data_IF_814901671595
#
_entry.id   IF_814901671595
#
_cell.length_a   1.000
_cell.length_b   1.000
_cell.length_c   1.000
_cell.angle_alpha   90.00
_cell.angle_beta   90.00
_cell.angle_gamma   90.00
#
_symmetry.space_group_name_H-M   'P 1'
#
loop_
_entity.id
_entity.type
_entity.pdbx_description
1 polymer ?
#
# COMPACT_ATOMS: atom_id res chain seq x y z
N UNK A 1 -13.28 4.92 13.77
CA UNK A 1 -12.89 5.01 12.22
C UNK A 1 -12.79 3.64 11.65
N UNK A 2 -13.33 3.51 10.85
CA UNK A 2 -12.72 2.20 10.37
C UNK A 2 -11.61 2.46 8.81
N UNK A 3 -10.97 2.17 9.08
CA UNK A 3 -9.91 2.51 7.93
C UNK A 3 -9.39 1.14 7.79
N UNK A 4 -9.57 1.21 6.21
CA UNK A 4 -9.18 0.10 5.25
C UNK A 4 -7.87 0.12 4.17
N UNK A 5 -6.54 -0.39 5.00
CA UNK A 5 -5.70 -0.65 4.45
C UNK A 5 -5.54 -1.59 3.00
N UNK A 6 -5.05 -0.69 1.92
CA UNK A 6 -4.71 -1.45 0.57
C UNK A 6 -3.31 -1.51 0.24
N UNK A 7 -2.74 -3.29 0.59
CA UNK A 7 -1.06 -3.21 0.26
C UNK A 7 -0.76 -4.71 -0.67
N UNK A 8 -0.11 -4.66 -1.64
CA UNK A 8 0.66 -5.76 -1.94
C UNK A 8 1.46 -6.85 -1.11
N UNK A 9 1.85 -6.45 -0.45
CA UNK A 9 2.89 -6.93 0.39
C UNK A 9 2.46 -6.71 1.93
N UNK A 10 2.36 -8.00 2.56
CA UNK A 10 2.15 -7.82 3.60
C UNK A 10 2.24 -9.13 4.91
N UNK A 11 2.86 -9.48 6.07
CA UNK A 11 2.97 -10.55 6.79
C UNK A 11 2.20 -11.65 6.04
N UNK A 12 2.88 -13.17 5.97
CA UNK A 12 4.45 -12.98 6.20
C UNK A 12 5.84 -12.77 5.62
N UNK A 13 5.31 -11.88 3.96
CA UNK A 13 6.39 -11.45 3.87
C UNK A 13 7.29 -10.13 4.52
N UNK A 14 8.11 -10.52 4.59
CA UNK A 14 8.66 -9.71 5.51
C UNK A 14 9.36 -8.56 4.96
N UNK A 15 9.25 -7.08 4.49
CA UNK A 15 9.70 -5.88 4.07
C UNK A 15 9.37 -4.52 4.72
N UNK A 16 10.76 -3.92 4.68
CA UNK A 16 10.19 -2.38 5.49
C UNK A 16 8.44 -1.68 4.94
N UNK A 17 8.03 -1.86 3.93
CA UNK A 17 6.69 -1.82 4.10
C UNK A 17 5.67 -2.62 4.79
N UNK A 18 5.83 -3.61 5.04
CA UNK A 18 4.73 -4.65 5.85
C UNK A 18 5.23 -4.54 7.36
N UNK A 19 6.57 -4.05 7.69
CA UNK A 19 6.68 -3.50 9.43
C UNK A 19 6.31 -2.12 9.12
N UNK A 20 6.41 -1.38 8.57
CA UNK A 20 5.90 0.25 8.12
C UNK A 20 4.35 0.00 8.58
N UNK A 21 3.79 -0.94 7.51
CA UNK A 21 1.61 -1.15 7.42
C UNK A 21 1.39 -1.61 9.15
N UNK A 22 2.54 -2.70 9.82
CA UNK A 22 2.29 -2.94 10.71
C UNK A 22 2.22 -2.39 11.93
N UNK A 23 2.93 -1.58 11.92
CA UNK A 23 3.43 0.07 13.21
C UNK A 23 2.35 1.17 13.13
N UNK A 24 2.24 1.38 11.84
CA UNK A 24 0.95 1.85 11.45
C UNK A 24 -0.73 1.62 12.26
N UNK A 25 -0.85 0.30 12.21
CA UNK A 25 -1.59 -0.13 12.12
C UNK A 25 -2.25 -0.16 13.54
N UNK A 26 -1.04 -1.19 13.88
CA UNK A 26 -1.00 -0.91 15.99
C UNK A 26 -1.10 0.76 16.16
N UNK A 27 -0.81 1.24 16.23
CA UNK A 27 -0.78 2.34 16.51
C UNK A 27 -2.33 3.32 16.03
N UNK A 28 -2.89 2.98 14.91
CA UNK A 28 -3.91 3.74 15.11
C UNK A 28 -4.57 2.86 15.93
N UNK A 29 -4.96 1.47 15.84
CA UNK A 29 -6.03 0.81 16.71
C UNK A 29 -5.67 1.34 18.39
N UNK A 30 -4.14 1.42 18.53
CA UNK A 30 -3.93 1.97 20.05
C UNK A 30 -4.61 3.50 20.30
N UNK A 31 -5.01 4.08 19.18
CA UNK A 31 -5.75 5.83 19.41
C UNK A 31 -7.16 5.38 18.93
N UNK A 32 -7.81 3.77 19.17
CA UNK A 32 -9.07 3.39 18.79
C UNK A 32 -9.71 3.49 17.95
N UNK A 33 -9.06 3.10 16.40
CA UNK A 33 -9.25 3.07 15.27
C UNK A 33 -9.42 1.33 14.74
N UNK A 34 -10.75 0.92 14.45
CA UNK A 34 -10.66 -0.47 13.57
C UNK A 34 -9.53 -0.30 12.73
N UNK A 35 -8.69 -0.91 12.26
CA UNK A 35 -8.10 -0.95 10.99
C UNK A 35 -8.17 -2.55 10.23
N UNK A 36 -8.23 -2.53 9.02
CA UNK A 36 -8.44 -3.27 7.93
C UNK A 36 -7.37 -4.02 7.22
N UNK A 37 -6.61 -4.59 6.88
CA UNK A 37 -5.64 -4.77 5.89
C UNK A 37 -6.48 -6.02 4.57
N UNK A 38 -6.59 -5.16 3.48
CA UNK A 38 -6.27 -5.65 2.37
C UNK A 38 -5.84 -6.07 1.35
N UNK A 39 -5.39 -7.64 1.40
CA UNK A 39 -3.97 -7.81 0.87
C UNK A 39 -3.94 -9.06 -0.13
N UNK A 40 -2.91 -9.46 -0.98
CA UNK A 40 -2.85 -10.52 -1.62
C UNK A 40 -3.01 -11.92 -1.22
N UNK A 41 -3.39 -12.99 -1.38
CA UNK A 41 -2.87 -14.54 -0.83
C UNK A 41 -1.31 -14.46 -1.26
N UNK A 42 -0.53 -15.29 -0.11
CA UNK A 42 0.81 -15.62 0.52
C UNK A 42 0.73 -17.24 0.02
N UNK A 43 1.40 -18.31 -0.32
CA UNK A 43 1.83 -19.52 -0.37
C UNK A 43 2.83 -20.13 0.98
N UNK A 44 2.86 -19.17 1.93
CA UNK A 44 2.85 -20.01 2.98
C UNK A 44 1.61 -19.24 4.12
N UNK A 45 0.72 -19.14 3.85
CA UNK A 45 -0.77 -18.91 4.43
C UNK A 45 -1.27 -19.79 3.70
N UNK A 46 -1.96 -20.83 5.13
CA UNK A 46 -2.86 -21.56 4.22
C UNK A 46 -4.47 -20.92 3.58
N UNK A 47 -4.82 -21.50 2.90
CA UNK A 47 -5.70 -21.08 2.18
C UNK A 47 -7.43 -20.92 2.96
N UNK A 48 -7.15 -21.89 4.03
CA UNK A 48 -8.57 -21.66 4.91
C UNK A 48 -8.06 -21.53 6.74
N UNK A 49 -7.01 -20.08 6.07
CA UNK A 49 -6.48 -19.46 7.54
C UNK A 49 -7.30 -18.35 7.79
N UNK A 50 -8.05 -17.94 8.72
CA UNK A 50 -8.55 -16.74 9.33
C UNK A 50 -8.14 -16.32 10.12
N UNK A 51 -7.40 -14.89 9.38
CA UNK A 51 -7.08 -14.20 10.24
C UNK A 51 -8.14 -12.73 10.21
N UNK A 52 -8.27 -12.21 11.69
CA UNK A 52 -9.19 -11.41 12.32
C UNK A 52 -8.99 -10.17 11.53
N UNK A 53 -9.49 -9.11 11.08
CA UNK A 53 -9.49 -7.99 9.93
C UNK A 53 -8.61 -8.01 8.71
N UNK A 54 -8.18 -9.27 8.34
CA UNK A 54 -6.95 -9.26 7.08
C UNK A 54 -7.55 -10.05 5.55
N UNK A 55 -8.10 -9.69 5.06
CA UNK A 55 -8.68 -9.78 4.00
C UNK A 55 -7.55 -10.26 2.61
N UNK A 56 -7.25 -11.89 2.52
CA UNK A 56 -6.11 -11.89 1.28
C UNK A 56 -7.43 -11.91 -0.38
N UNK A 57 -6.93 -11.75 -1.13
CA UNK A 57 -7.23 -11.49 -2.82
C UNK A 57 -6.09 -12.75 -3.46
N UNK A 58 -6.89 -13.18 -4.42
CA UNK A 58 -5.87 -14.10 -5.39
C UNK A 58 -5.07 -13.67 -5.98
N UNK A 59 -4.17 -14.28 -6.07
CA UNK A 59 -2.78 -13.25 -6.62
C UNK A 59 -1.62 -14.44 -7.14
N UNK A 60 -1.34 -13.83 -8.49
CA UNK A 60 -0.07 -14.73 -8.36
C UNK A 60 1.41 -13.94 -8.36
N UNK A 61 2.31 -14.79 -8.65
CA UNK A 61 3.60 -14.60 -8.54
C UNK A 61 4.08 -13.31 -10.01
N UNK A 62 4.63 -11.90 -9.40
CA UNK A 62 4.87 -10.86 -10.35
C UNK A 62 6.19 -11.52 -11.21
N UNK A 63 6.07 -11.05 -12.17
CA UNK A 63 6.71 -12.16 -13.20
C UNK A 63 7.99 -11.32 -13.39
N UNK A 64 8.48 -10.16 -13.28
CA UNK A 64 9.72 -9.37 -12.71
C UNK A 64 10.29 -9.39 -11.31
N UNK A 65 9.21 -9.80 -10.42
CA UNK A 65 9.82 -10.31 -9.32
C UNK A 65 8.99 -10.84 -8.85
N UNK A 66 9.24 -12.25 -8.44
CA UNK A 66 8.44 -13.66 -8.21
C UNK A 66 8.28 -13.84 -6.75
N UNK A 67 9.25 -12.64 -5.61
CA UNK A 67 8.86 -12.53 -4.72
C UNK A 67 7.69 -11.83 -3.81
N UNK A 68 7.29 -11.14 -5.39
CA UNK A 68 6.20 -10.16 -4.93
C UNK A 68 5.03 -10.67 -5.81
N UNK A 69 3.95 -10.40 -5.26
CA UNK A 69 2.37 -10.93 -5.67
C UNK A 69 1.22 -9.79 -6.38
N UNK A 70 0.77 -9.93 -7.11
CA UNK A 70 -0.09 -9.30 -7.78
C UNK A 70 -1.24 -9.78 -7.99
N UNK A 71 -2.29 -8.94 -7.00
CA UNK A 71 -4.05 -9.80 -6.86
C UNK A 71 -4.46 -9.65 -8.43
N UNK A 72 -5.06 -10.64 -8.82
CA UNK A 72 -5.62 -10.82 -10.70
C UNK A 72 -7.61 -11.22 -10.21
N UNK A 73 -8.01 -10.85 -9.59
CA UNK A 73 -9.59 -11.16 -8.85
C UNK A 73 -9.68 -10.16 -7.60
N UNK A 74 -11.21 -9.85 -7.30
CA UNK A 74 -11.85 -9.92 -6.22
C UNK A 74 -11.65 -8.15 -6.17
N UNK A 75 -12.08 -7.65 -7.33
CA UNK A 75 -12.54 -6.29 -7.32
C UNK A 75 -13.52 -5.63 -6.62
N UNK A 76 -14.71 -6.48 -7.09
CA UNK A 76 -15.88 -6.39 -6.45
C UNK A 76 -15.83 -7.12 -4.95
N UNK A 77 -15.53 -8.17 -5.01
CA UNK A 77 -15.28 -8.65 -3.29
C UNK A 77 -14.93 -7.84 -2.41
N UNK A 78 -13.50 -7.10 -2.63
CA UNK A 78 -13.05 -5.82 -2.11
C UNK A 78 -13.79 -4.64 -1.85
N UNK A 79 -14.73 -3.98 -2.87
CA UNK A 79 -16.10 -3.71 -2.10
C UNK A 79 -17.32 -3.95 -1.55
N UNK A 80 -17.70 -5.08 -1.68
CA UNK A 80 -18.55 -5.72 -0.83
C UNK A 80 -18.02 -5.34 0.38
N UNK A 81 -17.27 -6.42 0.70
CA UNK A 81 -16.37 -6.78 2.46
C UNK A 81 -16.08 -5.03 2.79
N UNK A 82 -15.66 -4.37 2.08
CA UNK A 82 -15.32 -2.66 2.34
C UNK A 82 -16.68 -1.86 2.81
N UNK A 83 -18.10 -2.09 1.87
CA UNK A 83 -19.22 -1.78 2.39
C UNK A 83 -19.87 -2.77 3.87
N UNK A 84 -19.20 -3.92 4.02
CA UNK A 84 -20.21 -4.33 4.57
C UNK A 84 -19.17 -3.81 6.36
N UNK A 85 -17.50 -3.55 6.26
CA UNK A 85 -17.30 -2.90 7.10
C UNK A 85 -17.18 -1.46 7.74
N UNK A 86 -18.06 -0.81 6.71
CA UNK A 86 -18.62 0.40 7.02
C UNK A 86 -17.20 1.50 6.73
N UNK A 87 -16.60 1.19 5.96
CA UNK A 87 -14.91 2.26 5.77
C UNK A 87 -15.14 3.49 5.55
N UNK A 88 -14.74 4.47 6.55
CA UNK A 88 -14.36 5.63 6.59
C UNK A 88 -13.71 6.29 5.65
N UNK A 89 -12.47 5.40 5.52
CA UNK A 89 -11.68 6.17 4.74
C UNK A 89 -10.56 4.93 3.58
N UNK A 90 -9.96 4.93 2.49
CA UNK A 90 -8.84 3.92 2.26
C UNK A 90 -7.67 4.23 2.25
N UNK A 91 -6.56 3.88 2.99
CA UNK A 91 -5.27 4.06 2.91
C UNK A 91 -4.57 2.87 1.87
N UNK A 92 -4.34 3.62 0.40
CA UNK A 92 -3.41 2.91 0.21
C UNK A 92 -1.71 2.96 -0.01
N UNK A 93 -1.25 1.71 0.14
CA UNK A 93 0.28 1.61 0.57
C UNK A 93 1.17 0.94 -0.60
N UNK A 94 0.60 0.38 -1.62
CA UNK A 94 1.52 0.09 -2.39
C UNK A 94 0.26 0.49 -3.91
N UNK A 95 1.20 0.70 -5.37
CA UNK A 95 0.64 1.45 -6.44
C UNK A 95 0.62 0.64 -7.85
N UNK A 96 0.47 -0.98 -6.93
CA UNK A 96 0.13 -2.13 -7.89
C UNK A 96 -1.07 -2.31 -7.74
N UNK A 97 -1.78 -3.39 -7.89
CA UNK A 97 -2.92 -4.09 -7.93
C UNK A 97 -3.84 -3.58 -6.56
N UNK A 98 -3.16 -3.50 -5.64
CA UNK A 98 -3.98 -3.37 -4.67
C UNK A 98 -4.51 -1.90 -4.01
N UNK A 99 -3.39 -1.12 -4.56
CA UNK A 99 -3.56 -0.08 -4.86
C UNK A 99 -4.41 0.63 -5.60
N UNK A 100 -4.73 -0.09 -6.48
CA UNK A 100 -6.04 0.19 -7.89
C UNK A 100 -7.11 -0.17 -7.17
N UNK A 101 -7.16 -1.52 -6.72
CA UNK A 101 -8.38 -2.27 -5.97
C UNK A 101 -9.16 -0.88 -5.11
N UNK A 102 -8.20 -0.72 -3.96
CA UNK A 102 -8.46 0.59 -2.66
C UNK A 102 -8.94 1.97 -3.77
N UNK A 103 -8.33 2.17 -4.52
CA UNK A 103 -8.80 3.86 -5.10
C UNK A 103 -10.29 3.47 -5.65
N UNK A 104 -10.28 2.41 -6.38
CA UNK A 104 -11.55 1.72 -6.60
C UNK A 104 -12.57 1.57 -5.87
N UNK A 105 -12.23 1.66 -4.79
CA UNK A 105 -13.62 0.87 -3.71
C UNK A 105 -13.77 1.84 -3.03
N UNK A 106 -12.96 2.86 -2.71
CA UNK A 106 -13.10 4.32 -2.28
C UNK A 106 -13.83 5.05 -3.18
N UNK A 107 -13.54 5.34 -4.22
CA UNK A 107 -14.46 6.17 -5.35
C UNK A 107 -16.14 5.08 -5.44
N UNK A 108 -16.03 4.15 -5.50
CA UNK A 108 -17.37 3.88 -5.31
C UNK A 108 -18.51 3.76 -3.86
N UNK A 109 -17.89 3.70 -2.47
CA UNK A 109 -18.06 3.90 -1.35
C UNK A 109 -18.04 5.59 -1.30
N UNK A 110 -17.22 6.37 -2.21
CA UNK A 110 -17.41 7.88 -1.93
C UNK A 110 -16.88 8.27 -0.84
N UNK A 111 -15.92 7.57 -0.28
CA UNK A 111 -15.08 7.94 0.86
C UNK A 111 -13.60 8.61 0.63
N UNK A 112 -12.55 8.76 1.22
CA UNK A 112 -10.98 10.36 1.07
C UNK A 112 -10.61 9.02 0.73
N UNK A 113 -9.41 8.42 -0.11
CA UNK A 113 -8.27 7.65 -0.07
C UNK A 113 -7.31 8.55 0.41
N UNK A 114 -6.20 8.20 0.67
CA UNK A 114 -4.77 8.87 1.28
C UNK A 114 -3.83 7.11 0.72
N UNK A 115 -2.63 7.83 0.57
CA UNK A 115 -1.64 7.07 0.26
C UNK A 115 -0.35 7.46 0.54
N UNK A 116 0.37 6.11 1.21
CA UNK A 116 1.67 6.78 1.46
C UNK A 116 2.65 5.93 0.10
N UNK A 117 3.82 6.39 -0.17
CA UNK A 117 4.92 6.50 -0.97
C UNK A 117 6.24 5.84 -0.82
N UNK A 118 6.37 4.61 -0.49
CA UNK A 118 7.57 3.88 0.03
C UNK A 118 8.38 3.85 -0.85
N UNK A 119 7.93 3.28 -1.93
CA UNK A 119 9.16 2.78 -3.06
C UNK A 119 10.12 4.00 -4.30
N UNK A 120 11.32 4.34 -4.09
CA UNK A 120 11.66 4.70 -5.33
C UNK A 120 11.53 3.92 -6.50
N UNK A 121 11.23 3.96 -6.93
CA UNK A 121 10.56 3.23 -7.85
C UNK A 121 11.77 3.20 -9.05
N UNK A 122 12.68 4.62 -9.48
CA UNK A 122 13.67 5.67 -10.01
C UNK A 122 14.71 4.14 -9.84
N UNK A 123 14.91 3.87 -8.69
CA UNK A 123 16.12 2.92 -7.98
C UNK A 123 16.53 1.49 -7.92
N UNK A 124 14.95 0.96 -9.13
CA UNK A 124 14.75 0.04 -8.82
C UNK A 124 14.70 -0.53 -10.57
N UNK A 125 14.70 0.51 -11.44
CA UNK A 125 14.25 0.08 -12.83
C UNK A 125 15.52 -0.81 -12.97
N UNK A 126 16.53 -1.50 -12.48
CA UNK A 126 17.56 -2.45 -13.14
C UNK A 126 16.95 -3.54 -13.21
N UNK A 127 15.94 -4.24 -11.98
CA UNK A 127 15.62 -5.37 -12.04
C UNK A 127 14.16 -5.58 -12.58
N UNK A 128 13.38 -4.62 -13.55
CA UNK A 128 12.36 -4.56 -14.40
C UNK A 128 12.73 -4.57 -15.95
N UNK A 129 12.33 -6.00 -16.30
CA UNK A 129 12.73 -6.01 -18.40
C UNK A 129 14.37 -5.42 -18.61
N UNK A 130 15.29 -6.33 -17.68
CA UNK A 130 16.17 -6.10 -17.48
C UNK A 130 16.99 -4.76 -17.50
N UNK A 131 16.30 -3.52 -17.27
CA UNK A 131 16.56 -2.27 -16.75
C UNK A 131 16.76 -1.47 -18.34
N UNK A 132 16.42 -1.80 -19.74
CA UNK A 132 15.99 -1.26 -20.56
C UNK A 132 14.88 -0.66 -21.87
N UNK A 133 14.26 -1.36 -20.72
CA UNK A 133 12.81 -0.54 -21.21
C UNK A 133 11.91 0.24 -20.71
N UNK A 134 12.17 0.48 -19.42
CA UNK A 134 11.60 1.74 -18.14
C UNK A 134 12.98 2.48 -18.08
N UNK A 135 12.69 3.72 -18.37
CA UNK A 135 13.29 5.30 -17.91
C UNK A 135 12.57 5.68 -16.76
N UNK A 136 13.65 6.57 -15.96
CA UNK A 136 12.89 7.29 -15.00
C UNK A 136 11.90 8.28 -15.37
N UNK A 137 11.83 8.51 -16.46
CA UNK A 137 10.58 9.17 -17.46
C UNK A 137 9.26 8.71 -16.82
N UNK A 138 9.30 7.13 -17.36
CA UNK A 138 8.06 6.18 -16.99
C UNK A 138 7.26 6.08 -15.66
N UNK A 139 8.60 5.86 -14.57
CA UNK A 139 8.40 5.72 -12.94
C UNK A 139 7.39 7.76 -12.91
N UNK A 140 7.69 8.39 -13.38
CA UNK A 140 7.13 9.52 -13.40
C UNK A 140 6.05 9.47 -13.73
N UNK A 141 5.43 9.11 -14.94
CA UNK A 141 4.46 8.98 -15.94
C UNK A 141 3.42 8.02 -14.39
N UNK A 142 4.10 6.78 -14.65
CA UNK A 142 3.00 6.10 -13.41
C UNK A 142 2.76 6.58 -12.03
N UNK A 143 3.79 7.09 -11.58
CA UNK A 143 3.26 7.65 -10.23
C UNK A 143 2.81 8.93 -9.80
N UNK A 144 2.60 9.77 -10.69
CA UNK A 144 1.55 10.77 -11.35
C UNK A 144 0.49 10.68 -11.04
N UNK A 145 0.17 8.94 -12.46
CA UNK A 145 -1.00 8.51 -13.10
C UNK A 145 -1.72 8.21 -11.58
N UNK A 146 -0.92 7.40 -10.88
CA UNK A 146 -1.82 6.52 -9.85
C UNK A 146 -1.71 7.33 -8.51
N UNK A 147 -1.18 8.75 -8.45
CA UNK A 147 -1.42 9.44 -7.34
C UNK A 147 -2.46 10.88 -7.69
N UNK A 148 -2.81 10.46 -9.19
CA UNK A 148 -3.80 11.45 -9.58
C UNK A 148 -5.23 10.59 -8.68
N UNK A 149 -5.98 12.34 -8.15
CA UNK A 149 -7.23 11.87 -7.59
C UNK A 149 -7.46 11.00 -6.01
N UNK A 150 -6.25 10.88 -5.33
CA UNK A 150 -6.41 10.54 -4.06
C UNK A 150 -6.04 12.22 -3.28
N UNK A 151 -6.56 11.84 -2.20
CA UNK A 151 -7.42 13.33 -1.58
C UNK A 151 -6.11 13.45 -0.66
N UNK A 152 -4.86 12.99 -0.46
CA UNK A 152 -3.63 13.26 -0.08
C UNK A 152 -2.47 12.15 0.00
N UNK A 153 -1.19 12.90 -0.19
CA UNK A 153 -0.14 12.26 -0.17
C UNK A 153 0.64 12.26 1.40
N UNK A 154 1.28 10.89 1.72
CA UNK A 154 2.27 10.54 2.82
C UNK A 154 3.79 10.35 1.89
N UNK A 155 4.84 11.22 2.39
CA UNK A 155 5.36 11.23 2.20
C UNK A 155 6.20 10.76 3.64
N UNK A 156 7.39 9.57 3.55
CA UNK A 156 7.92 8.92 5.21
C UNK A 156 9.34 9.84 5.03
N UNK A 157 9.53 10.74 4.17
CA UNK A 157 11.03 11.67 4.55
C UNK A 157 10.81 12.88 3.53
N UNK A 158 11.74 14.00 3.82
CA UNK A 158 12.05 15.18 2.99
C UNK A 158 12.73 14.54 1.21
N UNK A 159 13.55 13.05 0.90
CA UNK A 159 13.56 12.91 0.18
C UNK A 159 12.74 12.21 -1.20
N UNK A 160 11.52 11.32 -0.18
CA UNK A 160 10.31 11.48 -1.08
C UNK A 160 9.44 12.23 -1.64
N UNK A 161 9.46 13.15 -0.18
CA UNK A 161 8.61 14.72 -0.73
C UNK A 161 8.93 15.02 -2.12
N UNK A 162 10.58 15.30 -2.02
CA UNK A 162 11.26 16.27 -3.17
C UNK A 162 11.11 15.17 -4.33
N UNK A 163 11.20 13.97 -4.39
CA UNK A 163 10.95 13.40 -5.30
C UNK A 163 9.61 13.43 -6.30
N UNK A 164 8.50 13.43 -5.49
CA UNK A 164 6.99 13.20 -5.88
C UNK A 164 6.45 14.60 -6.21
N UNK A 165 7.60 15.92 -5.99
CA UNK A 165 7.65 17.41 -6.57
C UNK A 165 8.19 17.31 -8.00
N UNK A 166 9.59 16.77 -7.93
CA UNK A 166 10.17 16.67 -9.49
C UNK A 166 9.69 15.69 -10.15
N UNK A 167 8.56 14.69 -9.54
CA UNK A 167 7.77 14.11 -10.93
C UNK A 167 6.51 15.10 -11.12
N UNK A 168 5.97 16.19 -10.44
CA UNK A 168 5.03 16.83 -10.70
C UNK A 168 3.76 16.08 -10.01
N UNK A 169 3.34 15.70 -8.99
CA UNK A 169 2.38 15.51 -8.03
C UNK A 169 1.85 16.68 -7.82
N UNK A 170 0.89 17.17 -7.80
CA UNK A 170 -0.42 17.96 -7.59
C UNK A 170 -1.07 17.88 -6.16
N UNK A 171 -1.20 16.92 -6.36
CA UNK A 171 -1.96 16.36 -4.76
C UNK A 171 -1.00 17.04 -3.80
N UNK A 172 -1.90 17.53 -2.41
CA UNK A 172 -1.25 17.74 -1.10
C UNK A 172 -0.41 16.27 -0.61
N UNK A 173 1.21 17.06 -0.68
CA UNK A 173 2.10 15.84 0.33
C UNK A 173 2.44 16.85 1.68
N UNK A 174 2.06 15.70 2.39
CA UNK A 174 2.49 15.26 3.76
C UNK A 174 3.52 15.02 4.26
N UNK A 175 5.09 15.44 4.72
CA UNK A 175 5.75 14.53 5.65
C UNK A 175 5.46 13.89 6.74
N UNK A 176 5.36 12.72 7.15
CA UNK A 176 4.40 11.80 8.18
C UNK A 176 6.04 10.90 8.10
N UNK A 177 7.10 10.72 8.97
CA UNK A 177 7.76 9.77 9.20
C UNK A 177 7.29 8.39 9.52
N UNK A 178 7.71 7.61 8.74
CA UNK A 178 7.51 6.10 9.77
C UNK A 178 8.20 5.89 11.21
N UNK A 179 7.11 5.51 12.18
CA UNK A 179 7.53 5.37 13.17
C UNK A 179 7.98 3.88 13.71
N UNK A 180 9.67 4.20 14.38
CA UNK A 180 9.79 2.73 15.08
C UNK A 180 9.89 2.38 16.56
N UNK A 181 9.56 1.26 16.86
CA UNK A 181 8.94 0.77 17.95
C UNK A 181 10.28 0.81 18.61
N UNK A 182 10.71 1.38 19.74
CA UNK A 182 11.84 2.27 20.46
C UNK A 182 12.11 0.85 21.02
N UNK A 183 10.88 -0.44 21.66
CA UNK A 183 10.90 -1.12 23.02
C UNK A 183 12.05 -2.36 22.11
N UNK A 184 11.78 -2.84 21.12
CA UNK A 184 12.36 -3.65 20.28
C UNK A 184 13.86 -3.75 20.37
N UNK A 185 14.53 -2.19 20.27
CA UNK A 185 15.87 -1.84 20.31
C UNK A 185 16.61 -1.35 21.87
N UNK A 186 15.72 -1.44 23.11
CA UNK A 186 15.88 -1.36 23.96
C UNK A 186 17.08 -1.94 24.47
N UNK A 187 18.11 -2.19 24.68
CA UNK A 187 19.33 -2.90 25.10
C UNK A 187 18.57 -3.35 26.45
N UNK A 188 18.81 -4.91 26.59
CA UNK A 188 18.99 -5.58 28.25
C UNK A 188 19.98 -5.22 28.79
#
# INVERSE_FOLDING_TARGET
>A
MNIGIFTDSYFPQVSGVATSIKTLKDDLERKGHQVYIFTTTDPHVPDDAVEPNLFRFTSVPFVSFTDRRIAVRGLFHAYAVAKELNLDIVHTQTEFSMGYIGKFVAKQLKIPTIHTYHTMYEDYLHYVLNGHLLKPYHVKQFTRAFLYHVSGVVAPSERVYDTLRRYGVKTEIKIIPTGVDLTQFAQQ
#
